data_IF_477230332035
#
_entry.id   IF_477230332035
#
_cell.length_a   1.000
_cell.length_b   1.000
_cell.length_c   1.000
_cell.angle_alpha   90.00
_cell.angle_beta   90.00
_cell.angle_gamma   90.00
#
_symmetry.space_group_name_H-M   'P 1'
#
loop_
_entity.id
_entity.type
_entity.pdbx_description
1 polymer ?
#
# COMPACT_ATOMS: atom_id res chain seq x y z
N UNK A 1 15.06 8.72 13.99
CA UNK A 1 13.56 9.13 14.17
C UNK A 1 13.15 10.04 13.96
N UNK A 2 12.05 9.39 12.73
CA UNK A 2 11.13 10.12 12.10
C UNK A 2 9.88 11.14 13.02
N UNK A 3 10.37 12.11 13.07
CA UNK A 3 9.16 12.82 14.17
C UNK A 3 8.19 13.12 14.15
N UNK A 4 6.95 12.29 14.27
CA UNK A 4 5.68 12.40 14.72
C UNK A 4 4.82 13.21 14.30
N UNK A 5 5.45 14.69 14.75
CA UNK A 5 5.42 16.00 14.17
C UNK A 5 5.36 16.33 12.77
N UNK A 6 6.51 15.66 11.84
CA UNK A 6 6.58 16.02 10.52
C UNK A 6 5.74 14.95 9.89
N UNK A 7 4.80 13.68 10.44
CA UNK A 7 3.72 13.10 9.49
C UNK A 7 2.47 14.00 10.12
N UNK A 8 2.29 14.12 11.42
CA UNK A 8 0.95 15.43 11.36
C UNK A 8 1.00 16.75 10.21
N UNK A 9 2.17 17.28 10.21
CA UNK A 9 2.78 18.76 9.06
C UNK A 9 2.16 18.00 8.05
N UNK A 10 2.92 16.82 7.26
CA UNK A 10 2.38 16.21 6.23
C UNK A 10 0.75 15.81 6.27
N UNK A 11 0.05 15.78 7.35
CA UNK A 11 -1.38 15.57 6.85
C UNK A 11 -1.72 16.66 6.19
N UNK A 12 -1.79 17.98 7.23
CA UNK A 12 -2.12 19.09 6.90
C UNK A 12 -2.06 19.50 5.42
N UNK A 13 -1.05 19.36 4.61
CA UNK A 13 -0.82 19.55 3.30
C UNK A 13 -1.81 18.75 2.21
N UNK A 14 -2.43 17.83 3.04
CA UNK A 14 -3.38 16.76 1.99
C UNK A 14 -4.54 17.30 2.58
N UNK A 15 -5.16 17.43 1.26
CA UNK A 15 -6.90 17.49 0.74
C UNK A 15 -7.93 17.24 1.55
N UNK A 16 -7.15 15.63 2.03
CA UNK A 16 -8.31 15.08 2.68
C UNK A 16 -7.55 14.34 3.81
N UNK A 17 -8.50 14.56 5.56
CA UNK A 17 -8.15 13.62 6.76
C UNK A 17 -7.58 12.09 6.30
N UNK A 18 -6.42 11.85 6.76
CA UNK A 18 -6.06 10.45 6.23
C UNK A 18 -7.02 9.36 7.67
N UNK A 19 -6.98 8.16 6.86
CA UNK A 19 -7.24 7.21 7.36
C UNK A 19 -6.63 6.85 8.36
N UNK A 20 -6.72 6.69 9.92
CA UNK A 20 -5.40 5.99 10.97
C UNK A 20 -6.06 4.62 11.02
N UNK A 21 -5.17 3.29 10.84
CA UNK A 21 -5.60 2.13 11.26
C UNK A 21 -4.51 1.95 12.40
N UNK A 22 -5.48 1.22 13.39
CA UNK A 22 -4.17 0.29 14.42
C UNK A 22 -3.01 -0.16 13.78
N UNK A 23 -1.83 -0.34 14.49
CA UNK A 23 -1.19 -0.72 13.80
C UNK A 23 -0.77 -2.23 13.81
N UNK A 24 -1.31 -2.92 15.31
CA UNK A 24 -1.35 -3.86 15.43
C UNK A 24 -2.43 -5.00 15.00
N UNK A 25 -3.62 -4.46 14.62
CA UNK A 25 -4.65 -4.97 14.34
C UNK A 25 -4.56 -5.16 12.45
N UNK A 26 -3.60 -4.26 12.17
CA UNK A 26 -3.70 -3.80 10.96
C UNK A 26 -3.09 -5.35 9.93
N UNK A 27 -3.78 -5.69 9.20
CA UNK A 27 -3.44 -6.64 8.12
C UNK A 27 -4.16 -8.33 9.06
N UNK A 28 -5.08 -7.95 10.07
CA UNK A 28 -5.24 -9.35 10.53
C UNK A 28 -6.52 -9.46 9.69
N UNK A 29 -7.17 -11.05 9.60
CA UNK A 29 -8.29 -11.13 8.64
C UNK A 29 -9.55 -10.26 9.40
N UNK A 30 -9.95 -9.82 8.25
CA UNK A 30 -11.47 -8.78 8.05
C UNK A 30 -10.81 -7.06 8.44
N UNK A 31 -9.57 -7.42 9.00
CA UNK A 31 -9.20 -5.17 8.85
C UNK A 31 -7.94 -5.27 7.82
N UNK A 32 -7.64 -3.95 7.32
CA UNK A 32 -9.51 -2.99 7.74
C UNK A 32 -10.37 -2.81 7.05
N UNK A 33 -10.33 -4.22 6.52
CA UNK A 33 -11.55 -4.65 5.54
C UNK A 33 -11.44 -5.71 4.94
N UNK A 34 -12.82 -6.46 4.64
CA UNK A 34 -12.92 -7.81 4.22
C UNK A 34 -12.48 -8.11 2.65
N UNK A 35 -11.45 -8.61 2.12
CA UNK A 35 -11.65 -9.05 0.52
C UNK A 35 -11.68 -10.53 0.30
N UNK A 36 -12.31 -10.80 -0.53
CA UNK A 36 -12.81 -12.55 -0.81
C UNK A 36 -12.42 -12.32 -2.25
N UNK A 37 -11.84 -11.61 -3.47
CA UNK A 37 -11.50 -11.85 -4.69
C UNK A 37 -10.32 -12.25 -4.81
N UNK A 38 -9.71 -12.14 -6.39
CA UNK A 38 -8.71 -12.19 -6.68
C UNK A 38 -7.51 -11.83 -5.92
N UNK A 39 -6.06 -12.20 -5.62
CA UNK A 39 -5.10 -10.80 -4.91
C UNK A 39 -5.04 -10.06 -5.72
N UNK A 40 -4.83 -9.59 -7.25
CA UNK A 40 -4.91 -8.48 -7.84
C UNK A 40 -5.46 -7.65 -7.38
N UNK A 41 -7.17 -7.75 -7.22
CA UNK A 41 -7.98 -7.01 -7.61
C UNK A 41 -8.06 -6.73 -6.02
N UNK A 42 -7.93 -7.61 -4.67
CA UNK A 42 -7.82 -7.46 -3.45
C UNK A 42 -6.78 -6.16 -3.32
N UNK A 43 -6.17 -6.47 -3.98
CA UNK A 43 -4.75 -5.40 -3.59
C UNK A 43 -5.33 -4.01 -4.12
N UNK A 44 -5.66 -3.99 -5.21
CA UNK A 44 -6.48 -2.69 -5.97
C UNK A 44 -7.08 -1.50 -4.87
N UNK A 45 -8.26 -2.83 -4.51
CA UNK A 45 -9.14 -2.39 -3.51
C UNK A 45 -8.34 -1.92 -2.03
N UNK A 46 -8.15 -2.20 -1.51
CA UNK A 46 -7.44 -2.18 -0.24
C UNK A 46 -6.82 -0.85 -0.86
N UNK A 47 -5.54 -0.59 -1.86
CA UNK A 47 -5.56 0.78 -1.78
C UNK A 47 -6.41 1.80 -1.96
N UNK A 48 -7.51 1.60 -2.82
CA UNK A 48 -8.23 2.81 -3.40
C UNK A 48 -9.51 2.94 -1.83
N UNK A 49 -9.32 1.81 -0.79
CA UNK A 49 -10.54 2.17 -0.20
C UNK A 49 -9.20 2.38 1.65
N UNK A 50 -8.19 2.40 1.85
CA UNK A 50 -7.28 2.08 2.98
C UNK A 50 -6.10 3.15 2.35
N UNK A 51 -5.54 3.69 1.80
CA UNK A 51 -4.31 4.21 1.58
C UNK A 51 -4.82 5.83 0.73
N UNK A 52 -3.74 6.57 0.70
CA UNK A 52 -3.85 7.89 0.24
C UNK A 52 -3.12 8.22 -0.99
N UNK A 53 -3.47 7.99 -2.52
CA UNK A 53 -2.08 8.20 -3.25
C UNK A 53 -1.76 9.75 -3.15
N UNK A 54 -0.41 9.55 -3.77
CA UNK A 54 0.37 10.46 -3.02
C UNK A 54 0.67 11.64 -4.59
N UNK A 55 1.17 12.64 -4.30
CA UNK A 55 0.62 13.82 -5.65
C UNK A 55 2.17 13.52 -6.22
N UNK A 56 3.28 12.55 -6.00
CA UNK A 56 3.87 12.43 -6.60
C UNK A 56 4.46 10.71 -6.92
N UNK A 57 5.33 10.58 -7.99
CA UNK A 57 5.56 9.25 -8.47
C UNK A 57 7.21 8.73 -8.57
N UNK A 58 7.71 7.26 -8.39
CA UNK A 58 8.64 7.08 -8.18
C UNK A 58 8.89 6.29 -10.03
N UNK A 59 9.88 6.97 -10.59
CA UNK A 59 9.60 6.17 -12.01
C UNK A 59 8.03 5.72 -12.47
N UNK A 60 7.33 7.19 -12.69
CA UNK A 60 6.15 6.94 -13.15
C UNK A 60 5.27 6.24 -12.56
N UNK A 61 5.63 5.03 -11.57
CA UNK A 61 4.75 4.48 -10.96
C UNK A 61 4.30 5.23 -9.57
N UNK A 62 2.75 5.00 -9.46
CA UNK A 62 1.70 5.37 -8.35
C UNK A 62 2.39 4.91 -7.09
N UNK A 63 2.39 6.24 -5.89
CA UNK A 63 2.53 6.02 -4.54
C UNK A 63 1.39 6.07 -3.90
N UNK A 64 1.32 5.18 -2.74
CA UNK A 64 0.25 5.31 -1.79
C UNK A 64 0.90 4.93 -0.44
N UNK A 65 0.20 5.84 0.57
CA UNK A 65 0.14 5.88 1.38
C UNK A 65 -0.78 5.66 2.74
N UNK A 66 -0.58 4.24 3.80
CA UNK A 66 -1.40 3.94 4.46
C UNK A 66 -0.86 4.59 5.64
N UNK A 67 -1.79 4.79 6.81
CA UNK A 67 -0.98 5.89 7.96
C UNK A 67 -1.36 4.71 9.27
N UNK A 68 -0.71 3.63 10.08
CA UNK A 68 -0.73 2.83 11.12
C UNK A 68 -0.22 3.81 12.30
N UNK A 69 -1.34 3.75 12.96
CA UNK A 69 -1.35 4.36 14.87
C UNK A 69 -1.01 3.24 15.76
N UNK A 70 0.35 3.80 15.90
CA UNK A 70 0.78 2.53 17.38
C UNK A 70 0.72 3.52 18.62
N UNK A 71 -0.93 3.54 19.17
CA UNK A 71 -1.56 4.03 20.17
C UNK A 71 -0.83 4.48 21.64
N UNK A 72 -0.32 2.86 21.65
CA UNK A 72 0.68 2.83 23.17
C UNK A 72 2.31 4.25 23.34
N UNK A 73 2.28 4.00 21.91
CA UNK A 73 3.53 5.22 21.44
C UNK A 73 3.41 6.17 21.18
N UNK A 74 1.96 6.71 21.21
CA UNK A 74 1.48 7.83 20.02
C UNK A 74 2.24 8.32 19.01
N UNK A 75 2.74 7.08 18.05
CA UNK A 75 3.75 7.50 17.14
C UNK A 75 2.45 6.86 15.44
N UNK A 76 2.78 7.84 14.39
CA UNK A 76 2.07 7.42 13.12
C UNK A 76 3.59 6.61 12.74
N UNK A 77 2.82 5.35 11.76
CA UNK A 77 3.98 4.97 11.14
C UNK A 77 3.41 4.92 9.64
N UNK A 78 3.86 5.38 8.51
CA UNK A 78 3.55 5.46 7.30
C UNK A 78 4.03 4.21 6.38
N UNK A 79 3.27 3.86 6.14
CA UNK A 79 3.28 2.48 4.93
C UNK A 79 2.89 2.75 3.52
N UNK A 80 3.97 2.72 3.07
CA UNK A 80 4.53 3.04 1.10
C UNK A 80 4.16 1.94 0.80
N UNK A 81 2.99 2.07 -0.32
CA UNK A 81 2.97 1.05 -1.56
C UNK A 81 3.24 1.64 -2.79
N UNK A 82 4.16 0.93 -3.45
CA UNK A 82 4.65 1.53 -5.13
C UNK A 82 3.64 0.36 -5.90
N UNK A 83 2.89 1.48 -6.68
CA UNK A 83 1.75 0.43 -7.68
C UNK A 83 2.77 0.23 -8.87
N UNK A 84 3.40 -1.11 -9.10
CA UNK A 84 4.43 -1.69 -10.47
C UNK A 84 3.72 -2.08 -11.63
N UNK A 85 3.82 -1.63 -12.73
CA UNK A 85 3.65 -2.66 -13.78
C UNK A 85 4.01 -3.30 -14.48
N UNK A 86 3.80 -4.65 -14.19
CA UNK A 86 5.06 -5.38 -14.74
C UNK A 86 5.12 -5.58 -16.31
N UNK A 87 4.46 -4.39 -16.95
CA UNK A 87 5.31 -4.16 -18.32
C UNK A 87 6.47 -3.28 -18.19
N UNK A 88 6.88 -2.92 -17.01
CA UNK A 88 7.49 -1.59 -17.40
C UNK A 88 8.45 -2.04 -16.09
N UNK A 89 8.57 -3.22 -15.34
CA UNK A 89 9.06 -3.98 -14.70
C UNK A 89 10.33 -4.37 -15.03
N UNK A 90 12.03 -4.18 -14.42
CA UNK A 90 13.05 -4.37 -14.42
C UNK A 90 12.75 -5.93 -14.46
N UNK A 91 12.21 -6.80 -13.98
CA UNK A 91 12.04 -7.95 -13.32
C UNK A 91 10.41 -8.35 -13.49
N UNK A 92 9.90 -8.64 -14.76
CA UNK A 92 7.84 -8.98 -15.26
C UNK A 92 7.71 -9.74 -14.07
N UNK A 93 8.43 -10.35 -14.15
CA UNK A 93 7.95 -12.23 -13.34
C UNK A 93 8.41 -11.99 -12.18
N UNK A 94 7.48 -12.42 -11.03
CA UNK A 94 7.69 -12.87 -9.75
C UNK A 94 8.96 -14.51 -9.66
N UNK A 95 9.02 -14.96 -8.89
CA UNK A 95 9.47 -15.82 -8.65
C UNK A 95 8.36 -17.09 -9.05
N UNK A 96 6.99 -16.61 -8.64
CA UNK A 96 6.12 -17.14 -8.67
C UNK A 96 5.62 -17.79 -10.50
N UNK A 97 5.45 -16.22 -11.14
CA UNK A 97 4.78 -16.08 -12.03
C UNK A 97 5.75 -16.72 -13.41
N UNK A 98 7.01 -16.97 -13.00
CA UNK A 98 7.93 -18.09 -13.63
C UNK A 98 8.16 -19.18 -13.46
N UNK A 99 7.11 -19.68 -12.88
CA UNK A 99 6.74 -20.99 -13.02
C UNK A 99 5.42 -21.60 -14.06
N UNK A 100 4.75 -20.33 -13.99
CA UNK A 100 3.50 -20.60 -15.22
C UNK A 100 3.91 -20.48 -16.49
N UNK A 101 5.21 -19.82 -16.98
CA UNK A 101 5.24 -19.65 -18.29
C UNK A 101 5.85 -20.84 -19.30
N UNK A 102 6.04 -21.80 -18.49
CA UNK A 102 6.65 -22.86 -19.25
C UNK A 102 5.27 -24.35 -20.25
N UNK A 103 4.18 -23.65 -19.09
CA UNK A 103 2.72 -24.41 -20.60
C UNK A 103 2.23 -23.54 -21.29
N UNK A 104 2.61 -22.17 -21.92
CA UNK A 104 1.70 -21.82 -22.31
C UNK A 104 2.69 -22.36 -23.56
N UNK A 105 2.61 -23.06 -24.56
CA UNK A 105 3.76 -23.36 -25.39
C UNK A 105 3.50 -24.40 -26.32
N UNK A 106 2.14 -25.13 -25.56
CA UNK A 106 2.03 -26.69 -26.15
C UNK A 106 0.08 -26.53 -26.73
#
# INVERSE_FOLDING_TARGET
>A
MTNSKQILESFKKRKRMPKLYDFHTFADPGCPITLTGPFRDNIRHFLQQCAQLEDYSIDGMPIWCTFLLHESKGLVIPLYTIEETAKNSFQPYCDQCRCTDEYADS
#
